data_IF_593457960463
#
_entry.id   IF_593457960463
#
_cell.length_a   1.000
_cell.length_b   1.000
_cell.length_c   1.000
_cell.angle_alpha   90.00
_cell.angle_beta   90.00
_cell.angle_gamma   90.00
#
_symmetry.space_group_name_H-M   'P 1'
#
loop_
_entity.id
_entity.type
_entity.pdbx_description
1 polymer ?
#
# COMPACT_ATOMS: atom_id res chain seq x y z
N UNK A 1 -26.76 22.34 -8.69
CA UNK A 1 -26.19 21.90 -9.57
C UNK A 1 -24.95 21.05 -8.95
N UNK A 2 -24.88 19.70 -8.73
CA UNK A 2 -23.71 19.04 -8.32
C UNK A 2 -22.44 19.11 -9.61
N UNK A 3 -21.30 19.94 -9.10
CA UNK A 3 -19.71 19.80 -9.33
C UNK A 3 -20.19 18.49 -9.50
N UNK A 4 -20.30 18.38 -11.01
CA UNK A 4 -19.24 17.06 -11.97
C UNK A 4 -18.07 16.93 -12.25
N UNK A 5 -17.22 16.41 -10.54
CA UNK A 5 -15.61 17.05 -11.48
C UNK A 5 -15.70 15.59 -12.12
N UNK A 6 -15.36 15.40 -13.08
CA UNK A 6 -15.24 14.13 -14.02
C UNK A 6 -14.40 13.26 -13.58
N UNK A 7 -14.58 11.85 -13.22
CA UNK A 7 -13.27 10.97 -12.96
C UNK A 7 -11.86 11.12 -13.94
N UNK A 8 -10.92 11.84 -13.19
CA UNK A 8 -9.27 11.87 -13.47
C UNK A 8 -8.76 10.34 -13.30
N UNK A 9 -8.62 10.01 -14.33
CA UNK A 9 -7.42 8.76 -14.55
C UNK A 9 -6.51 8.37 -14.39
N UNK A 10 -6.07 10.11 -14.76
CA UNK A 10 -4.37 10.02 -14.01
C UNK A 10 -3.91 10.24 -13.37
N UNK A 11 -4.71 10.94 -12.17
CA UNK A 11 -4.76 11.30 -10.65
C UNK A 11 -4.71 9.92 -10.00
N UNK A 12 -5.94 8.87 -10.44
CA UNK A 12 -6.13 7.47 -10.14
C UNK A 12 -5.14 6.63 -10.22
N UNK A 13 -4.42 6.66 -11.41
CA UNK A 13 -3.14 5.95 -11.88
C UNK A 13 -2.27 6.48 -10.99
N UNK A 14 -1.85 7.82 -10.83
CA UNK A 14 -0.53 8.18 -9.70
C UNK A 14 -0.92 7.81 -8.33
N UNK A 15 -2.38 7.87 -8.02
CA UNK A 15 -2.40 7.31 -6.74
C UNK A 15 -1.48 6.26 -6.36
N UNK A 16 -2.01 5.42 -7.16
CA UNK A 16 -1.74 3.86 -7.31
C UNK A 16 -0.14 3.67 -6.79
N UNK A 17 0.52 4.19 -8.20
CA UNK A 17 1.73 4.33 -8.23
C UNK A 17 2.44 5.17 -6.76
N UNK A 18 1.77 6.22 -6.12
CA UNK A 18 2.37 6.84 -5.12
C UNK A 18 1.90 5.67 -3.73
N UNK A 19 1.01 5.36 -3.85
CA UNK A 19 0.44 4.27 -2.60
C UNK A 19 2.03 3.02 -2.96
N UNK A 20 2.13 2.65 -3.72
CA UNK A 20 3.12 1.46 -3.58
C UNK A 20 4.65 1.90 -3.75
N UNK A 21 5.02 3.47 -3.40
CA UNK A 21 5.95 3.55 -3.66
C UNK A 21 6.31 4.15 -1.92
N UNK A 22 5.35 4.16 -1.18
CA UNK A 22 5.21 4.72 0.22
C UNK A 22 4.91 3.09 0.92
N UNK A 23 4.82 1.87 0.30
CA UNK A 23 4.84 0.35 0.98
C UNK A 23 6.35 -0.09 0.76
N UNK A 24 6.80 0.65 -0.42
CA UNK A 24 8.78 0.09 -0.52
C UNK A 24 9.41 0.75 0.52
N UNK A 25 9.09 2.29 0.78
CA UNK A 25 9.88 2.73 1.44
C UNK A 25 9.83 2.73 2.88
N UNK A 26 8.52 1.94 3.53
CA UNK A 26 8.04 1.84 4.69
C UNK A 26 8.61 0.26 5.04
N UNK A 27 9.11 -1.12 3.61
CA UNK A 27 9.27 -2.26 3.71
C UNK A 27 10.60 -1.51 4.10
N UNK A 28 11.46 -0.68 3.68
CA UNK A 28 13.15 -0.53 3.65
C UNK A 28 13.38 -0.51 4.91
N UNK A 29 12.90 0.77 5.56
CA UNK A 29 12.75 1.60 6.56
C UNK A 29 12.77 0.43 7.82
N UNK A 30 11.42 -0.45 7.55
CA UNK A 30 11.62 -1.49 8.44
C UNK A 30 12.90 -2.49 8.36
N UNK A 31 13.49 -2.94 7.34
CA UNK A 31 14.51 -3.59 6.95
C UNK A 31 16.07 -3.01 7.56
N UNK A 32 15.96 -1.49 7.70
CA UNK A 32 16.82 -0.91 8.28
C UNK A 32 16.75 -1.02 10.17
N UNK A 33 15.79 -0.91 10.43
CA UNK A 33 15.49 -1.03 11.84
C UNK A 33 15.81 -2.47 12.17
N UNK A 34 15.35 -3.64 11.57
CA UNK A 34 15.86 -5.42 11.98
C UNK A 34 17.61 -5.39 12.36
N UNK A 35 18.10 -4.32 11.12
CA UNK A 35 19.40 -4.44 11.45
C UNK A 35 19.84 -3.65 12.98
N UNK A 36 19.48 -3.20 13.13
CA UNK A 36 19.58 -2.29 14.48
C UNK A 36 19.56 -2.92 15.40
N UNK A 37 18.34 -3.66 15.34
CA UNK A 37 17.97 -4.46 16.38
C UNK A 37 18.57 -5.52 16.36
N UNK A 38 19.09 -6.29 15.30
CA UNK A 38 20.38 -7.34 15.36
C UNK A 38 21.38 -6.55 16.28
N UNK A 39 21.65 -5.80 15.95
CA UNK A 39 23.00 -5.26 16.89
C UNK A 39 22.68 -4.88 18.48
N UNK A 40 21.86 -5.46 18.73
CA UNK A 40 21.90 -5.94 20.58
C UNK A 40 22.66 -6.90 20.56
N UNK A 41 23.17 -7.94 19.47
CA UNK A 41 24.12 -8.72 20.19
C UNK A 41 25.37 -9.00 20.63
N UNK A 42 25.64 -7.20 19.98
CA UNK A 42 26.82 -6.82 20.10
C UNK A 42 26.95 -6.65 21.97
N UNK A 43 26.33 -6.71 22.81
CA UNK A 43 26.10 -5.88 23.96
C UNK A 43 25.29 -7.16 24.71
N UNK A 44 24.15 -7.98 24.45
CA UNK A 44 23.50 -8.68 24.91
C UNK A 44 23.48 -9.93 24.35
N UNK A 45 23.32 -10.74 25.04
CA UNK A 45 23.30 -12.43 24.90
C UNK A 45 22.55 -13.61 25.77
N UNK A 46 22.19 -14.68 25.07
CA UNK A 46 21.45 -15.42 25.80
C UNK A 46 20.20 -15.44 25.22
N UNK A 47 18.70 -16.24 25.72
CA UNK A 47 17.54 -16.24 25.10
C UNK A 47 16.53 -15.48 25.51
N UNK A 48 17.14 -14.70 26.30
CA UNK A 48 16.14 -13.31 26.35
C UNK A 48 16.66 -12.19 24.88
N UNK A 49 18.02 -12.42 24.63
CA UNK A 49 18.01 -11.33 23.74
C UNK A 49 17.36 -12.05 22.11
N UNK A 50 17.57 -13.24 21.99
CA UNK A 50 16.96 -14.26 21.06
C UNK A 50 15.89 -13.86 20.93
N UNK A 51 14.56 -13.95 21.91
CA UNK A 51 13.33 -13.65 22.08
C UNK A 51 12.81 -11.97 21.77
N UNK A 52 13.76 -11.51 22.19
CA UNK A 52 13.43 -9.93 21.50
C UNK A 52 13.90 -9.43 20.00
N UNK A 53 15.00 -10.30 19.53
CA UNK A 53 14.85 -10.13 17.88
C UNK A 53 13.82 -10.78 17.39
N UNK A 54 13.37 -12.06 17.89
CA UNK A 54 12.11 -12.90 17.12
C UNK A 54 10.70 -11.94 16.95
N UNK A 55 11.03 -11.31 18.54
CA UNK A 55 9.79 -10.39 18.41
C UNK A 55 9.49 -9.71 17.37
N UNK A 56 10.62 -8.77 17.30
CA UNK A 56 11.05 -7.52 16.05
C UNK A 56 10.57 -7.84 15.04
N UNK A 57 10.96 -9.31 14.83
CA UNK A 57 11.07 -9.69 13.42
C UNK A 57 9.63 -10.58 12.84
N UNK A 58 9.15 -10.68 13.84
CA UNK A 58 7.29 -11.60 13.65
C UNK A 58 6.75 -10.36 13.47
N UNK A 59 7.12 -8.96 14.70
CA UNK A 59 5.82 -7.80 14.54
C UNK A 59 6.31 -6.97 12.73
N UNK A 60 7.33 -7.03 12.28
CA UNK A 60 7.72 -6.64 11.01
C UNK A 60 7.19 -6.93 9.74
N UNK A 61 7.21 -8.55 10.12
CA UNK A 61 6.51 -9.10 8.91
C UNK A 61 4.83 -9.04 8.70
N UNK A 62 4.37 -9.16 10.00
CA UNK A 62 3.20 -8.77 10.19
C UNK A 62 2.80 -7.53 9.89
N UNK A 63 3.75 -6.28 9.96
CA UNK A 63 3.37 -4.96 9.63
C UNK A 63 3.32 -4.96 8.04
N UNK A 64 4.62 -5.78 7.45
CA UNK A 64 4.78 -5.71 5.78
C UNK A 64 3.21 -6.41 5.53
N UNK A 65 2.81 -7.36 5.96
CA UNK A 65 1.80 -7.83 5.23
C UNK A 65 0.19 -7.41 5.66
N UNK A 66 -0.08 -6.55 6.31
CA UNK A 66 -0.52 -5.95 6.89
C UNK A 66 -0.83 -4.46 5.96
N UNK A 67 0.29 -4.06 5.70
CA UNK A 67 0.52 -2.71 4.67
C UNK A 67 0.44 -3.41 3.33
N UNK A 68 0.93 -4.70 2.68
CA UNK A 68 0.44 -5.05 1.54
C UNK A 68 -1.03 -5.35 0.98
N UNK A 69 -1.64 -6.09 2.08
CA UNK A 69 -2.76 -6.46 1.79
C UNK A 69 -3.86 -5.09 1.62
N UNK A 70 -3.87 -3.82 2.92
CA UNK A 70 -4.19 -2.75 2.49
C UNK A 70 -3.90 -2.06 1.10
N UNK A 71 -2.61 -1.76 0.86
CA UNK A 71 -2.42 -1.57 -0.66
C UNK A 71 -3.21 -1.80 -1.45
N UNK A 72 -2.73 -3.68 -1.42
CA UNK A 72 -3.36 -4.23 -2.67
C UNK A 72 -4.95 -3.75 -2.72
N UNK A 73 -5.80 -3.72 -1.71
CA UNK A 73 -7.31 -3.77 -1.39
C UNK A 73 -7.93 -2.07 -1.78
N UNK A 74 -6.90 -1.15 -1.46
CA UNK A 74 -7.02 0.32 -2.25
C UNK A 74 -6.52 0.17 -3.83
N UNK A 75 -5.75 -0.12 -4.44
CA UNK A 75 -5.27 -0.37 -5.71
C UNK A 75 -6.81 -1.26 -6.69
N UNK A 76 -7.08 -1.84 -6.04
CA UNK A 76 -8.41 -2.86 -6.63
C UNK A 76 -9.46 -1.70 -6.31
N UNK A 77 -9.80 -1.35 -5.36
CA UNK A 77 -10.98 -0.03 -5.53
C UNK A 77 -10.76 0.69 -6.39
N UNK A 78 -9.43 1.38 -6.39
CA UNK A 78 -9.08 2.59 -7.44
C UNK A 78 -9.89 1.72 -8.91
N UNK A 79 -9.48 0.58 -9.13
CA UNK A 79 -9.28 0.05 -10.35
C UNK A 79 -11.09 -0.30 -10.79
N UNK A 80 -11.35 -0.53 -9.19
CA UNK A 80 -13.00 -0.59 -9.76
C UNK A 80 -14.00 0.20 -10.01
N UNK A 81 -13.68 1.81 -9.36
CA UNK A 81 -14.26 3.13 -9.36
C UNK A 81 -13.57 3.26 -11.13
N UNK A 82 -12.89 3.37 -11.27
CA UNK A 82 -12.09 3.70 -12.75
C UNK A 82 -12.88 2.90 -13.68
N UNK A 83 -13.28 1.60 -13.96
CA UNK A 83 -14.08 0.59 -14.52
C UNK A 83 -15.45 1.24 -14.56
N UNK A 84 -16.04 1.32 -13.35
CA UNK A 84 -17.51 1.99 -13.35
C UNK A 84 -17.80 3.43 -14.07
N UNK A 85 -16.88 4.35 -13.64
CA UNK A 85 -16.49 5.63 -14.52
C UNK A 85 -16.38 5.42 -15.91
N UNK A 86 -15.35 4.44 -16.49
CA UNK A 86 -15.20 4.19 -17.58
C UNK A 86 -16.73 3.44 -18.27
N UNK A 87 -17.14 2.62 -17.69
CA UNK A 87 -18.64 1.93 -18.02
C UNK A 87 -20.01 2.89 -18.19
N UNK A 88 -20.12 4.11 -17.59
CA UNK A 88 -20.76 4.65 -16.96
C UNK A 88 -20.90 5.89 -18.15
N UNK A 89 -19.11 6.31 -18.97
CA UNK A 89 -19.18 7.44 -19.98
C UNK A 89 -19.23 6.45 -21.26
N UNK A 90 -19.13 5.38 -21.27
CA UNK A 90 -19.38 4.78 -22.30
C UNK A 90 -20.79 4.70 -22.88
N UNK A 91 -21.51 4.66 -21.40
CA UNK A 91 -23.02 4.02 -21.85
C UNK A 91 -24.13 5.83 -21.65
N UNK A 92 -23.55 6.69 -21.59
CA UNK A 92 -23.82 8.29 -22.19
C UNK A 92 -23.56 8.58 -23.68
N UNK A 93 -22.20 8.28 -23.59
CA UNK A 93 -22.21 8.08 -25.27
C UNK A 93 -22.91 7.27 -26.48
N UNK A 94 -23.18 6.48 -25.66
CA UNK A 94 -24.27 5.59 -26.57
C UNK A 94 -25.80 6.22 -26.78
N UNK A 95 -25.78 6.65 -25.63
CA UNK A 95 -27.37 7.34 -25.25
C UNK A 95 -27.45 8.76 -26.25
N UNK A 96 -26.19 9.32 -26.79
CA UNK A 96 -26.31 10.64 -27.16
C UNK A 96 -26.12 10.06 -28.64
N UNK A 97 -25.83 9.09 -29.23
CA UNK A 97 -25.38 8.83 -30.82
C UNK A 97 -24.47 9.35 -30.83
N UNK A 98 -23.20 9.08 -30.55
CA UNK A 98 -22.01 10.22 -30.99
C UNK A 98 -21.32 8.62 -31.23
#
# INVERSE_FOLDING_TARGET
MANQQKFDFDKANALKTKLNQEQQKLENDLKGMMRQVEDVRQWWSGGSEEAFINNFRTTKDKIVKSLNECIMGYNKLVDQVAKAKQDADADIARQLNV
#
